data_IF_510499011800
#
_entry.id   IF_510499011800
#
_cell.length_a   1.000
_cell.length_b   1.000
_cell.length_c   1.000
_cell.angle_alpha   90.00
_cell.angle_beta   90.00
_cell.angle_gamma   90.00
#
_symmetry.space_group_name_H-M   'P 1'
#
loop_
_entity.id
_entity.type
_entity.pdbx_description
1 polymer ?
#
# COMPACT_ATOMS: atom_id res chain seq x y z
N UNK A 1 -18.43 50.79 23.66
CA UNK A 1 -17.50 50.08 23.15
C UNK A 1 -17.37 48.51 23.64
N UNK A 2 -17.26 47.78 22.58
CA UNK A 2 -18.00 47.24 22.28
C UNK A 2 -16.66 46.00 21.96
N UNK A 3 -16.10 45.16 22.94
CA UNK A 3 -15.44 44.10 23.02
C UNK A 3 -15.43 42.79 21.96
N UNK A 4 -16.58 42.53 20.96
CA UNK A 4 -16.78 41.39 20.46
C UNK A 4 -15.86 40.85 19.50
N UNK A 5 -15.25 42.00 19.30
CA UNK A 5 -14.38 40.82 18.10
C UNK A 5 -13.26 40.01 18.52
N UNK A 6 -13.18 39.54 19.94
CA UNK A 6 -12.43 38.69 20.05
C UNK A 6 -12.73 37.33 20.00
N UNK A 7 -14.09 37.13 19.94
CA UNK A 7 -14.46 35.71 19.98
C UNK A 7 -14.31 34.50 18.85
N UNK A 8 -14.15 35.49 17.64
CA UNK A 8 -14.26 34.98 16.60
C UNK A 8 -12.89 34.19 16.21
N UNK A 9 -11.51 34.77 16.80
CA UNK A 9 -10.22 34.11 16.47
C UNK A 9 -10.44 32.92 17.52
N UNK A 10 -10.94 32.46 18.33
CA UNK A 10 -10.79 31.39 18.91
C UNK A 10 -11.78 30.08 18.63
N UNK A 11 -12.66 30.42 17.55
CA UNK A 11 -13.18 29.08 16.56
C UNK A 11 -12.53 29.12 15.59
N UNK A 12 -11.61 29.29 14.88
CA UNK A 12 -10.69 29.19 14.02
C UNK A 12 -9.64 28.28 14.27
N UNK A 13 -9.46 28.62 15.52
CA UNK A 13 -8.08 27.66 16.50
C UNK A 13 -8.66 26.50 16.58
N UNK A 14 -9.70 26.38 16.80
CA UNK A 14 -10.45 25.17 17.68
C UNK A 14 -10.61 24.20 15.98
N UNK A 15 -10.55 24.34 14.69
CA UNK A 15 -10.94 23.23 13.60
C UNK A 15 -9.91 22.44 14.03
N UNK A 16 -10.27 21.35 13.56
CA UNK A 16 -8.91 20.48 14.13
C UNK A 16 -8.61 19.94 12.68
N UNK A 17 -7.41 20.68 12.05
CA UNK A 17 -6.90 20.18 10.80
C UNK A 17 -6.29 18.29 11.05
N UNK A 18 -7.51 17.93 10.55
CA UNK A 18 -7.03 16.29 10.89
C UNK A 18 -6.41 15.81 9.28
N UNK A 19 -5.53 15.95 9.77
CA UNK A 19 -4.03 15.68 8.20
C UNK A 19 -4.41 14.11 8.78
N UNK A 20 -4.94 13.66 7.76
CA UNK A 20 -5.20 12.10 7.82
C UNK A 20 -4.19 11.75 6.67
N UNK A 21 -3.04 11.17 7.09
CA UNK A 21 -2.04 9.94 5.80
C UNK A 21 -2.94 8.75 5.84
N UNK A 22 -3.77 8.92 4.54
CA UNK A 22 -4.31 7.38 4.47
C UNK A 22 -3.94 6.84 3.35
N UNK A 23 -3.14 5.91 3.37
CA UNK A 23 -2.61 4.42 2.60
C UNK A 23 -3.91 3.90 1.39
N UNK A 24 -4.08 3.61 0.72
CA UNK A 24 -4.89 2.89 -0.21
C UNK A 24 -4.88 1.80 -0.11
N UNK A 25 -6.22 1.03 0.63
CA UNK A 25 -6.60 -0.23 0.61
C UNK A 25 -6.90 -1.10 -0.29
N UNK A 26 -6.05 -2.37 -0.22
CA UNK A 26 -6.66 -3.64 -1.66
C UNK A 26 -8.34 -3.25 -1.28
N UNK A 27 -9.05 -3.63 -2.30
CA UNK A 27 -10.35 -3.60 -2.72
C UNK A 27 -10.89 -4.54 -2.36
N UNK A 28 -11.77 -5.43 -1.54
CA UNK A 28 -12.62 -6.23 -1.80
C UNK A 28 -14.03 -6.49 -2.18
N UNK A 29 -14.17 -7.50 -1.62
CA UNK A 29 -16.07 -7.51 -1.96
C UNK A 29 -16.49 -8.54 -0.71
N UNK A 30 -17.39 -8.20 0.28
CA UNK A 30 -17.62 -9.53 1.21
C UNK A 30 -18.43 -10.04 0.44
N UNK A 31 -18.88 -11.57 0.25
CA UNK A 31 -19.52 -12.56 0.18
C UNK A 31 -20.30 -13.15 0.77
N UNK A 32 -19.84 -13.93 1.85
CA UNK A 32 -20.60 -14.33 2.72
C UNK A 32 -19.75 -14.16 4.16
N UNK A 33 -20.30 -14.87 5.26
CA UNK A 33 -19.92 -15.44 6.44
C UNK A 33 -20.30 -16.90 7.03
N UNK A 34 -19.00 -17.28 7.51
CA UNK A 34 -18.77 -18.57 7.50
C UNK A 34 -18.53 -18.93 9.19
N UNK A 35 -19.93 -18.83 10.15
CA UNK A 35 -19.49 -18.50 11.74
C UNK A 35 -18.98 -17.19 11.35
N UNK A 36 -17.70 -16.51 12.25
CA UNK A 36 -17.13 -15.28 12.23
C UNK A 36 -16.42 -15.09 11.08
N UNK A 37 -15.90 -16.35 10.22
CA UNK A 37 -15.21 -15.93 9.20
C UNK A 37 -16.13 -15.28 8.28
N UNK A 38 -14.92 -14.14 7.30
CA UNK A 38 -15.47 -13.47 5.85
C UNK A 38 -15.09 -13.87 5.44
N UNK A 39 -16.06 -14.18 4.52
CA UNK A 39 -15.61 -15.36 2.77
C UNK A 39 -15.62 -13.48 1.90
N UNK A 40 -14.54 -13.56 1.61
CA UNK A 40 -14.02 -11.90 1.00
C UNK A 40 -13.26 -12.12 -0.73
N UNK A 41 -13.91 -11.82 -1.60
CA UNK A 41 -13.51 -11.82 -3.08
C UNK A 41 -12.74 -10.54 -3.09
N UNK A 42 -11.57 -10.89 -3.67
CA UNK A 42 -10.65 -9.27 -4.32
C UNK A 42 -10.30 -9.44 -5.44
N UNK A 43 -10.45 -8.27 -6.06
CA UNK A 43 -10.61 -8.40 -7.89
C UNK A 43 -8.82 -8.23 -8.50
N UNK A 44 -8.55 -8.44 -9.33
CA UNK A 44 -7.05 -8.59 -9.90
C UNK A 44 -6.58 -7.41 -9.30
N UNK A 45 -5.45 -7.45 -9.08
CA UNK A 45 -4.56 -6.42 -8.53
C UNK A 45 -2.90 -6.31 -9.24
N UNK A 46 -2.13 -5.49 -9.10
CA UNK A 46 -1.11 -5.33 -9.52
C UNK A 46 0.11 -5.76 -8.64
N UNK A 47 0.42 -6.70 -8.45
CA UNK A 47 1.33 -7.14 -7.49
C UNK A 47 2.86 -7.00 -7.73
N UNK A 48 3.53 -6.18 -6.50
CA UNK A 48 5.38 -6.60 -6.71
C UNK A 48 5.49 -7.70 -5.59
N UNK A 49 6.77 -8.33 -5.75
CA UNK A 49 6.68 -9.38 -4.79
C UNK A 49 7.76 -9.74 -5.31
N UNK A 50 9.38 -10.36 -3.62
CA UNK A 50 10.05 -10.78 -3.77
C UNK A 50 9.99 -12.34 -2.93
N UNK A 51 11.01 -12.85 -3.62
CA UNK A 51 11.16 -14.30 -2.79
C UNK A 51 12.11 -14.21 -2.09
N UNK A 52 12.59 -14.37 -1.03
CA UNK A 52 13.73 -15.17 -0.16
C UNK A 52 13.87 -16.26 0.68
N UNK A 53 15.30 -16.69 0.92
CA UNK A 53 15.14 -18.16 1.42
C UNK A 53 14.52 -18.01 3.27
N UNK A 54 14.84 -16.55 3.58
CA UNK A 54 14.50 -16.35 4.80
C UNK A 54 14.47 -14.88 5.41
N UNK A 55 14.93 -14.17 4.78
CA UNK A 55 14.98 -12.65 5.16
C UNK A 55 13.95 -11.83 4.79
N UNK A 56 12.68 -11.46 5.44
CA UNK A 56 11.71 -10.16 5.27
C UNK A 56 12.08 -9.04 5.16
N UNK A 57 13.36 -9.11 6.35
CA UNK A 57 13.75 -7.09 6.30
C UNK A 57 14.24 -6.78 4.69
N UNK A 58 14.98 -7.86 4.18
CA UNK A 58 15.82 -7.99 2.58
C UNK A 58 14.52 -7.58 1.63
N UNK A 59 13.89 -8.51 1.93
CA UNK A 59 12.37 -8.52 0.98
C UNK A 59 11.60 -7.07 1.27
N UNK A 60 11.57 -6.42 2.21
CA UNK A 60 10.51 -4.98 2.21
C UNK A 60 12.00 -4.22 2.06
N UNK A 61 12.92 -4.20 1.88
CA UNK A 61 14.14 -3.27 1.11
C UNK A 61 14.11 -3.44 -0.02
N UNK A 62 14.12 -4.48 -0.77
CA UNK A 62 13.71 -4.49 -2.34
C UNK A 62 12.34 -3.85 -2.65
N UNK A 63 11.51 -4.37 -2.47
CA UNK A 63 9.85 -3.94 -2.53
C UNK A 63 10.20 -2.23 -2.43
N UNK A 64 10.28 -1.91 -1.16
CA UNK A 64 10.47 -0.18 -1.03
C UNK A 64 11.59 0.40 -1.81
N UNK A 65 12.71 -0.14 -1.87
CA UNK A 65 13.21 0.31 -3.08
C UNK A 65 12.50 0.78 -4.67
N UNK A 66 11.93 -0.20 -4.86
CA UNK A 66 11.04 -0.05 -6.44
C UNK A 66 10.20 0.65 -5.92
N UNK A 67 9.35 0.62 -4.85
CA UNK A 67 8.22 2.17 -5.04
C UNK A 67 9.18 3.54 -5.07
N UNK A 68 9.89 3.27 -4.51
CA UNK A 68 10.76 4.94 -4.12
C UNK A 68 11.41 4.98 -5.45
N UNK A 69 10.77 4.71 -6.55
CA UNK A 69 12.13 4.65 -8.04
C UNK A 69 12.80 4.14 -8.09
N UNK A 70 12.66 3.07 -7.93
CA UNK A 70 13.94 1.94 -8.51
C UNK A 70 13.18 0.85 -9.45
N UNK A 71 12.74 1.79 -10.59
CA UNK A 71 11.98 1.26 -11.48
C UNK A 71 12.21 1.87 -12.96
N UNK A 72 12.12 1.28 -14.33
CA UNK A 72 12.44 1.99 -15.06
C UNK A 72 11.76 3.38 -15.62
N UNK A 73 11.06 3.76 -15.28
CA UNK A 73 10.26 5.33 -15.32
C UNK A 73 10.34 6.14 -13.61
N UNK A 74 11.59 5.63 -13.13
CA UNK A 74 12.14 6.57 -11.42
C UNK A 74 10.89 6.99 -11.27
N UNK A 75 9.78 6.03 -11.33
CA UNK A 75 8.55 6.67 -10.44
C UNK A 75 8.43 6.57 -8.83
N UNK A 76 7.97 6.82 -8.23
CA UNK A 76 7.59 7.31 -6.58
C UNK A 76 6.11 6.24 -7.23
N UNK A 77 6.01 5.18 -6.19
CA UNK A 77 4.63 4.70 -5.91
C UNK A 77 4.16 5.01 -4.91
N UNK A 78 2.81 4.83 -4.58
CA UNK A 78 2.32 5.20 -2.61
C UNK A 78 2.11 3.90 -2.52
N UNK A 79 2.36 3.46 -1.19
CA UNK A 79 2.04 2.84 -0.09
C UNK A 79 1.06 2.39 -0.46
N UNK A 80 0.29 0.68 -0.46
CA UNK A 80 -0.78 0.25 -0.07
C UNK A 80 -1.06 -0.56 1.23
N UNK A 81 -2.11 -0.68 1.72
CA UNK A 81 -1.91 -2.15 2.74
C UNK A 81 -3.05 -3.08 2.02
N UNK A 82 -3.07 -3.90 2.39
CA UNK A 82 -2.15 -5.04 3.54
C UNK A 82 -1.08 -5.47 2.58
N UNK A 83 0.21 -5.60 3.30
CA UNK A 83 1.46 -5.99 2.87
C UNK A 83 1.18 -7.68 3.24
N UNK A 84 1.25 -7.69 1.87
CA UNK A 84 1.20 -9.68 1.96
C UNK A 84 2.65 -10.86 2.29
N UNK A 85 2.50 -11.11 3.25
CA UNK A 85 3.66 -11.80 3.45
C UNK A 85 2.99 -13.27 4.08
N UNK A 86 4.15 -14.43 3.17
CA UNK A 86 4.05 -15.85 3.41
C UNK A 86 5.10 -16.66 3.68
N UNK A 87 5.21 -17.06 4.91
CA UNK A 87 6.47 -18.05 5.45
C UNK A 87 6.34 -19.27 5.12
N UNK A 88 6.97 -19.59 4.06
CA UNK A 88 7.62 -21.22 4.24
C UNK A 88 8.82 -21.86 4.38
N UNK A 89 9.12 -23.12 4.67
CA UNK A 89 10.07 -23.77 5.31
C UNK A 89 11.39 -23.26 4.40
N UNK A 90 11.41 -23.25 3.12
CA UNK A 90 12.63 -22.78 3.03
C UNK A 90 12.41 -21.49 2.02
N UNK A 91 11.68 -21.15 1.54
CA UNK A 91 11.20 -19.28 1.43
C UNK A 91 10.27 -18.76 1.66
N UNK A 92 10.72 -17.81 1.76
CA UNK A 92 9.20 -16.72 2.51
C UNK A 92 9.28 -15.70 1.14
N UNK A 93 8.23 -15.15 1.46
CA UNK A 93 7.95 -14.07 -0.07
C UNK A 93 7.06 -12.97 0.72
N UNK A 94 7.31 -11.65 0.48
CA UNK A 94 6.86 -10.46 0.23
C UNK A 94 6.06 -9.97 -0.57
N UNK A 95 4.64 -9.31 -0.88
CA UNK A 95 4.37 -8.53 -1.59
C UNK A 95 4.00 -7.58 -1.11
N UNK A 96 4.36 -6.36 -2.31
CA UNK A 96 3.28 -5.30 -1.72
C UNK A 96 1.95 -4.96 -3.05
N UNK A 97 0.90 -4.59 -2.64
CA UNK A 97 -0.42 -4.43 -3.82
C UNK A 97 0.06 -2.73 -4.37
N UNK A 98 -0.05 -2.67 -5.72
CA UNK A 98 0.54 -1.48 -5.95
C UNK A 98 -1.45 -1.31 -6.31
N UNK A 99 -1.23 0.24 -6.64
CA UNK A 99 -2.55 1.05 -6.35
C UNK A 99 -2.94 1.11 -7.62
N UNK A 100 -4.77 1.19 -7.53
CA UNK A 100 -5.54 0.95 -8.69
C UNK A 100 -5.13 1.49 -9.77
N UNK A 101 -4.78 2.56 -9.60
CA UNK A 101 -3.88 3.44 -11.19
C UNK A 101 -3.50 2.29 -12.11
N UNK A 102 -2.50 1.53 -11.31
CA UNK A 102 -1.42 0.38 -11.95
C UNK A 102 -2.24 -0.49 -13.32
N UNK A 103 -1.38 -1.11 -14.01
CA UNK A 103 -1.88 -2.07 -14.99
C UNK A 103 -0.70 -2.67 -15.47
N UNK A 104 -0.88 -3.48 -16.53
CA UNK A 104 0.28 -4.31 -16.88
C UNK A 104 0.75 -3.04 -17.97
N UNK A 105 0.06 -2.16 -18.64
CA UNK A 105 0.71 -1.07 -19.69
C UNK A 105 1.27 -0.51 -19.06
N UNK A 106 1.09 0.15 -17.89
CA UNK A 106 1.52 1.64 -17.12
C UNK A 106 2.19 1.21 -16.10
N UNK A 107 2.57 -0.12 -15.53
CA UNK A 107 3.61 -0.21 -14.16
C UNK A 107 5.03 -0.27 -14.33
N UNK A 108 5.39 0.31 -13.56
CA UNK A 108 6.76 0.57 -14.15
C UNK A 108 7.52 -0.51 -13.73
N UNK A 109 8.46 -1.12 -14.62
CA UNK A 109 9.09 -2.41 -14.48
C UNK A 109 10.32 -1.98 -13.32
N UNK A 110 10.83 -3.53 -12.55
CA UNK A 110 11.78 -3.22 -12.06
C UNK A 110 12.46 -3.44 -12.67
N UNK A 111 13.97 -2.68 -11.76
CA UNK A 111 15.24 -2.26 -11.93
C UNK A 111 15.72 -3.58 -11.62
N UNK A 112 15.49 -4.35 -9.86
CA UNK A 112 16.39 -5.48 -9.45
C UNK A 112 15.63 -6.65 -10.52
N UNK A 113 16.04 -7.69 -10.52
CA UNK A 113 15.97 -8.75 -11.16
C UNK A 113 15.11 -9.68 -10.03
N UNK A 114 15.16 -9.59 -9.03
CA UNK A 114 14.82 -9.89 -7.84
C UNK A 114 13.56 -9.44 -7.37
N UNK A 115 13.00 -8.56 -8.12
CA UNK A 115 11.44 -7.97 -7.96
C UNK A 115 10.76 -8.42 -8.64
N UNK A 116 9.47 -8.79 -8.93
CA UNK A 116 9.01 -9.54 -9.81
C UNK A 116 7.43 -8.65 -9.80
N UNK A 117 7.21 -8.20 -11.24
CA UNK A 117 5.94 -7.49 -10.95
C UNK A 117 4.79 -8.65 -11.68
N UNK A 118 3.44 -8.71 -11.25
CA UNK A 118 2.23 -9.73 -11.75
C UNK A 118 1.34 -9.46 -11.29
N UNK A 119 0.15 -9.82 -12.29
CA UNK A 119 -1.17 -9.25 -11.69
C UNK A 119 -1.50 -10.60 -11.25
N UNK A 120 -2.24 -10.29 -9.82
CA UNK A 120 -3.17 -11.58 -9.31
C UNK A 120 -4.56 -11.16 -9.26
#
# INVERSE_FOLDING_TARGET
MNNYKYNFFLVLILIPIISMSQYETQEYKLISYIDEIEIRYYPSSIMVKYIDDKNMNRGFNYLFRYISGGNDLSKKINMTTPVHMERGEKKSSMEFVLPREFNFKNVPKPINSKVEVYEA
#
